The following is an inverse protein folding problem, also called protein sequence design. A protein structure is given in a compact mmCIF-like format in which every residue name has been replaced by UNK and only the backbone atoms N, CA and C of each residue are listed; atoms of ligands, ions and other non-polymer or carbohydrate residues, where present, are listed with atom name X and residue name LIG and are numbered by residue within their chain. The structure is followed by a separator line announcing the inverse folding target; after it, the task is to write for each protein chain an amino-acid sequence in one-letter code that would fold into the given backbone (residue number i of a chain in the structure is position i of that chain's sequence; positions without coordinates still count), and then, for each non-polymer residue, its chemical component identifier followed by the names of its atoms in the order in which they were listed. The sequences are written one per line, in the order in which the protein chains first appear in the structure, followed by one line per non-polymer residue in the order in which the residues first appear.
data_IF_241628551974
#
_entry.id   IF_241628551974
#
_cell.length_a   1.000
_cell.length_b   1.000
_cell.length_c   1.000
_cell.angle_alpha   90.00
_cell.angle_beta   90.00
_cell.angle_gamma   90.00
#
_symmetry.space_group_name_H-M   'P 1'
#
loop_
_entity.id
_entity.type
_entity.pdbx_description
1 polymer ?
#
# COMPACT_ATOMS: atom_id res chain seq x y z
N UNK A 1 9.16 8.77 -10.55
CA UNK A 1 8.33 10.27 -11.32
C UNK A 1 7.46 10.90 -10.23
N UNK A 2 6.34 10.66 -9.79
CA UNK A 2 4.82 10.95 -9.65
C UNK A 2 5.22 11.58 -8.03
N UNK A 3 6.06 10.82 -7.08
CA UNK A 3 6.76 11.87 -5.96
C UNK A 3 7.62 12.24 -5.96
N UNK A 4 8.70 12.59 -6.99
CA UNK A 4 9.33 13.39 -7.25
C UNK A 4 8.31 14.70 -7.40
N UNK A 5 7.67 14.97 -8.33
CA UNK A 5 7.22 16.27 -9.38
C UNK A 5 5.97 16.38 -7.75
N UNK A 6 5.00 15.86 -7.17
CA UNK A 6 4.68 16.37 -6.58
C UNK A 6 4.92 16.40 -4.93
N UNK A 7 5.87 15.98 -5.13
CA UNK A 7 7.10 16.21 -3.50
C UNK A 7 7.67 17.57 -3.48
N UNK A 8 8.08 17.79 -5.04
CA UNK A 8 9.00 19.03 -5.21
C UNK A 8 7.99 20.10 -4.81
N UNK A 9 6.71 19.78 -5.04
CA UNK A 9 5.66 20.90 -5.31
C UNK A 9 4.88 20.74 -3.71
N UNK A 10 4.88 20.26 -3.01
CA UNK A 10 4.84 20.21 -1.79
C UNK A 10 5.61 20.69 -1.03
N UNK A 11 7.15 20.49 -1.40
CA UNK A 11 7.80 21.17 -0.38
C UNK A 11 8.29 22.82 -0.88
N UNK A 12 8.17 23.12 -1.94
CA UNK A 12 8.37 24.57 -2.40
C UNK A 12 6.80 25.37 -2.10
N UNK A 13 5.73 24.86 -2.04
CA UNK A 13 4.47 25.43 -1.38
C UNK A 13 4.81 25.52 0.18
N UNK A 14 5.50 25.01 1.10
CA UNK A 14 5.71 25.44 2.65
C UNK A 14 4.56 25.37 3.30
N UNK A 15 3.94 24.64 3.35
CA UNK A 15 1.93 24.33 4.00
C UNK A 15 1.97 23.07 4.19
N UNK A 16 3.24 22.11 4.00
CA UNK A 16 3.34 20.91 4.19
C UNK A 16 2.24 20.00 3.01
N UNK A 17 1.70 18.33 3.04
CA UNK A 17 1.35 17.38 2.72
C UNK A 17 1.73 16.13 2.85
N UNK A 18 0.56 15.27 2.48
CA UNK A 18 0.32 14.12 2.40
C UNK A 18 0.89 13.40 1.07
N UNK A 19 1.75 12.46 0.85
CA UNK A 19 1.67 11.46 -0.05
C UNK A 19 1.28 10.28 0.18
N UNK A 20 0.62 9.23 0.07
CA UNK A 20 0.16 8.26 -0.48
C UNK A 20 0.24 7.18 -1.18
N UNK A 21 1.55 6.37 -1.05
CA UNK A 21 1.69 5.31 -2.07
C UNK A 21 1.03 3.66 -1.98
N UNK A 22 0.61 3.14 -3.13
CA UNK A 22 -0.31 2.12 -3.15
C UNK A 22 1.31 1.19 -3.55
N UNK A 23 1.09 0.56 -2.04
CA UNK A 23 2.01 -0.55 -1.88
C UNK A 23 1.55 -1.99 -2.66
N UNK A 24 2.19 -3.08 -1.52
CA UNK A 24 1.32 -4.33 -2.03
C UNK A 24 1.97 -5.28 -1.13
N UNK A 25 1.07 -6.44 -0.54
CA UNK A 25 1.44 -7.25 0.75
C UNK A 25 2.75 -7.91 -0.45
N UNK A 26 2.64 -8.51 -1.53
CA UNK A 26 3.71 -9.03 -2.52
C UNK A 26 4.99 -8.18 -2.09
N UNK A 27 4.89 -7.36 -1.86
CA UNK A 27 6.49 -6.03 -1.52
C UNK A 27 6.73 -6.28 0.25
N UNK A 28 5.83 -7.38 0.70
CA UNK A 28 6.27 -7.65 1.80
C UNK A 28 6.82 -8.81 2.58
N UNK A 29 5.50 -9.83 2.03
CA UNK A 29 5.87 -11.50 1.64
C UNK A 29 6.17 -12.09 0.56
N UNK A 30 6.45 -12.94 0.38
CA UNK A 30 6.84 -13.82 -0.95
C UNK A 30 5.27 -13.66 -1.68
N UNK A 31 4.93 -14.13 -3.26
CA UNK A 31 3.91 -14.42 -3.78
C UNK A 31 4.07 -15.29 -4.60
N UNK A 32 3.48 -16.30 -5.31
CA UNK A 32 4.04 -17.46 -6.08
C UNK A 32 3.76 -16.54 -7.60
N UNK A 33 4.62 -16.89 -8.39
CA UNK A 33 4.44 -16.39 -9.90
C UNK A 33 4.08 -14.63 -10.38
N UNK A 34 4.28 -13.78 -9.21
CA UNK A 34 4.88 -12.55 -9.26
C UNK A 34 5.98 -12.08 -8.98
N UNK A 35 7.33 -12.42 -9.23
CA UNK A 35 8.53 -11.62 -8.49
C UNK A 35 9.03 -10.61 -8.53
N UNK A 36 8.38 -10.07 -10.15
CA UNK A 36 9.31 -8.75 -10.63
C UNK A 36 8.12 -7.91 -9.71
N UNK A 37 6.88 -7.77 -10.21
CA UNK A 37 6.18 -7.28 -8.98
C UNK A 37 6.15 -7.03 -8.05
N UNK A 38 6.64 -7.93 -7.54
CA UNK A 38 7.18 -8.10 -5.70
C UNK A 38 8.43 -7.18 -5.54
N UNK A 39 9.35 -7.36 -6.58
CA UNK A 39 10.52 -6.64 -5.94
C UNK A 39 10.00 -5.61 -6.64
N UNK A 40 9.04 -4.82 -7.19
CA UNK A 40 8.80 -3.68 -7.35
C UNK A 40 8.09 -2.46 -6.42
N UNK A 41 7.20 -3.61 -5.92
CA UNK A 41 6.69 -3.11 -4.60
C UNK A 41 7.31 -3.08 -3.61
N UNK A 42 8.22 -3.74 -3.50
CA UNK A 42 9.26 -3.84 -2.36
C UNK A 42 10.24 -2.31 -2.04
N UNK A 43 10.69 -1.67 -3.81
CA UNK A 43 11.12 -0.87 -3.90
C UNK A 43 9.90 0.52 -3.68
N UNK A 44 8.79 0.15 -4.03
CA UNK A 44 7.82 1.43 -3.59
C UNK A 44 8.07 2.02 -2.20
N UNK A 45 7.71 0.68 -1.33
CA UNK A 45 7.92 0.79 0.13
C UNK A 45 8.75 1.10 0.80
N UNK A 46 10.43 0.67 0.47
CA UNK A 46 11.13 1.12 0.69
C UNK A 46 11.57 2.92 0.37
N UNK A 47 11.22 3.07 -0.96
CA UNK A 47 11.32 4.95 -1.61
C UNK A 47 10.28 5.40 -0.65
N UNK A 48 8.88 5.02 -0.12
CA UNK A 48 8.46 5.55 0.79
C UNK A 48 8.90 6.02 1.92
N UNK A 49 9.53 5.46 2.57
CA UNK A 49 10.07 5.28 4.37
C UNK A 49 11.24 6.19 3.88
N UNK A 50 12.08 6.48 2.92
CA UNK A 50 13.38 7.36 2.47
C UNK A 50 12.89 8.53 2.34
N UNK A 51 11.99 8.78 1.39
CA UNK A 51 11.14 10.09 1.18
C UNK A 51 10.68 10.58 2.77
N UNK A 52 9.86 9.38 3.39
CA UNK A 52 9.09 10.58 4.82
C UNK A 52 10.39 10.74 5.94
N UNK A 53 11.81 10.20 5.49
CA UNK A 53 12.76 10.76 6.03
C UNK A 53 13.45 12.03 5.65
N UNK A 54 13.40 12.43 4.43
CA UNK A 54 13.83 13.15 3.89
C UNK A 54 13.24 14.77 3.74
N UNK A 55 11.72 14.68 3.45
CA UNK A 55 11.17 15.50 3.88
C UNK A 55 10.12 15.89 4.84
N UNK A 56 10.66 15.30 5.92
CA UNK A 56 9.79 15.20 7.34
C UNK A 56 10.05 16.86 8.08
N UNK A 57 11.20 17.48 8.05
CA UNK A 57 11.00 18.96 8.30
C UNK A 57 10.08 19.78 7.19
N UNK A 58 9.99 19.36 6.16
CA UNK A 58 8.70 20.47 5.68
C UNK A 58 7.56 20.11 5.56
N UNK A 59 7.32 19.10 6.40
CA UNK A 59 6.14 18.53 7.08
C UNK A 59 5.05 18.13 5.87
N UNK A 60 6.11 17.40 4.45
CA UNK A 60 5.36 16.59 3.74
C UNK A 60 5.56 14.92 4.78
N UNK A 61 4.47 14.70 4.60
CA UNK A 61 4.33 12.55 5.07
C UNK A 61 4.51 12.32 4.02
N UNK A 62 5.05 10.95 4.12
CA UNK A 62 4.58 9.79 2.65
C UNK A 62 4.51 8.78 3.40
N UNK A 63 3.50 8.00 3.02
CA UNK A 63 2.58 6.60 3.68
C UNK A 63 2.63 5.80 2.90
N UNK A 64 2.52 4.71 2.84
CA UNK A 64 2.34 3.47 1.97
C UNK A 64 0.78 2.68 2.58
N UNK A 65 -0.47 2.67 1.69
CA UNK A 65 -1.22 1.88 1.89
C UNK A 65 -0.79 0.14 1.00
N UNK A 66 -0.97 -0.92 1.91
CA UNK A 66 -0.27 -2.21 1.24
C UNK A 66 -1.72 -3.08 1.46
N UNK A 67 -2.52 -3.15 -0.02
CA UNK A 67 -3.88 -4.05 0.06
C UNK A 67 -3.74 -5.47 -0.25
N UNK A 68 -4.46 -6.31 0.44
CA UNK A 68 -4.39 -7.88 0.25
C UNK A 68 -4.88 -7.52 -1.33
N UNK A 69 -5.85 -8.92 -1.29
CA UNK A 69 -6.69 -8.90 -2.59
C UNK A 69 -7.53 -8.78 -2.76
N UNK A 70 -7.50 -7.78 -3.63
CA UNK A 70 -8.98 -6.80 -4.08
C UNK A 70 -9.38 -6.88 -5.43
N UNK A 71 -10.68 -7.12 -6.51
CA UNK A 71 -10.48 -8.09 -7.36
C UNK A 71 -11.18 -6.58 -8.33
N UNK A 72 -9.88 -6.47 -9.34
CA UNK A 72 -9.88 -5.44 -10.04
C UNK A 72 -10.44 -6.43 -11.58
N UNK A 73 -11.05 -5.80 -12.38
CA UNK A 73 -11.55 -6.02 -13.63
C UNK A 73 -10.92 -6.73 -14.54
N UNK A 74 -9.40 -6.19 -14.25
CA UNK A 74 -8.01 -6.67 -14.89
C UNK A 74 -7.14 -8.25 -14.52
N UNK A 75 -7.72 -8.15 -13.30
CA UNK A 75 -7.53 -9.21 -12.37
C UNK A 75 -8.48 -10.33 -12.60
N UNK A 76 -9.83 -10.71 -12.57
CA UNK A 76 -10.37 -11.70 -12.63
C UNK A 76 -10.42 -12.37 -13.93
N UNK A 77 -9.56 -11.70 -15.49
CA UNK A 77 -8.87 -12.81 -16.16
C UNK A 77 -7.92 -13.83 -15.72
N UNK A 78 -7.29 -13.22 -14.62
CA UNK A 78 -5.95 -14.36 -14.43
C UNK A 78 -6.43 -15.16 -13.31
N UNK A 79 -7.43 -15.01 -12.54
CA UNK A 79 -7.51 -15.69 -11.43
C UNK A 79 -8.41 -17.10 -11.63
N UNK A 80 -7.84 -18.22 -11.84
CA UNK A 80 -8.07 -19.74 -12.02
C UNK A 80 -8.82 -19.61 -10.73
N UNK A 81 -10.08 -20.59 -10.75
CA UNK A 81 -10.95 -21.28 -9.27
C UNK A 81 -9.48 -21.60 -8.54
N UNK A 82 -8.85 -22.15 -8.85
CA UNK A 82 -7.77 -22.78 -8.25
C UNK A 82 -6.67 -21.85 -7.48
N UNK A 83 -6.64 -21.01 -7.71
CA UNK A 83 -5.64 -19.89 -7.34
C UNK A 83 -6.51 -18.93 -6.39
N UNK A 84 -7.85 -18.62 -6.53
CA UNK A 84 -9.62 -18.48 -6.21
C UNK A 84 -9.05 -18.99 -4.63
N UNK A 85 -9.52 -20.33 -5.07
CA UNK A 85 -9.72 -21.20 -3.81
C UNK A 85 -7.54 -21.46 -2.58
N UNK A 86 -6.88 -21.15 -2.84
CA UNK A 86 -5.58 -20.93 -2.68
C UNK A 86 -5.60 -19.72 -1.88
N UNK A 87 -6.03 -18.43 -2.79
CA UNK A 87 -6.11 -17.03 -1.62
C UNK A 87 -6.85 -16.97 -0.48
N UNK A 88 -8.32 -17.52 -0.54
CA UNK A 88 -9.14 -17.67 0.03
C UNK A 88 -8.95 -18.15 0.97
N UNK A 89 -8.24 -20.07 1.31
CA UNK A 89 -8.11 -20.36 2.23
C UNK A 89 -6.76 -19.63 2.87
N UNK A 90 -5.78 -19.26 2.79
CA UNK A 90 -5.04 -18.38 3.07
C UNK A 90 -5.36 -16.63 3.89
N UNK A 91 -6.68 -15.89 2.98
CA UNK A 91 -7.39 -15.32 4.06
C UNK A 91 -8.03 -15.34 5.26
N UNK A 92 -7.88 -14.97 6.18
CA UNK A 92 -8.32 -15.11 7.59
C UNK A 92 -10.14 -14.76 7.29
N UNK A 93 -10.10 -13.57 6.85
CA UNK A 93 -11.75 -13.21 6.35
C UNK A 93 -12.27 -13.90 5.37
N UNK A 94 -11.92 -14.79 4.72
CA UNK A 94 -12.60 -15.91 3.88
C UNK A 94 -13.35 -15.52 2.75
N UNK A 95 -12.41 -13.34 2.19
CA UNK A 95 -13.16 -12.76 1.78
C UNK A 95 -11.92 -12.05 0.48
N UNK A 96 -12.33 -11.88 -0.78
CA UNK A 96 -11.98 -10.30 -0.80
C UNK A 96 -12.17 -8.98 -0.78
N UNK A 97 -10.98 -8.30 -0.61
CA UNK A 97 -11.40 -7.12 -0.14
C UNK A 97 -12.11 -6.30 -1.39
N UNK A 98 -13.12 -5.01 -0.43
CA UNK A 98 -13.49 -4.26 -1.60
C UNK A 98 -13.08 -3.03 -1.16
N UNK A 99 -13.25 -2.33 -2.35
CA UNK A 99 -12.49 -0.49 -2.77
C UNK A 99 -12.49 0.26 -1.90
N UNK A 100 -14.05 0.02 -1.37
CA UNK A 100 -14.20 0.87 -0.34
C UNK A 100 -13.78 0.91 1.09
N UNK A 101 -13.14 -0.44 1.16
CA UNK A 101 -12.79 -0.58 2.71
C UNK A 101 -10.93 -0.03 2.33
N UNK A 102 -10.71 0.26 1.25
CA UNK A 102 -9.29 1.22 1.45
C UNK A 102 -9.64 2.69 1.77
N UNK A 103 -10.86 3.24 1.85
CA UNK A 103 -10.74 4.29 2.27
C UNK A 103 -10.70 5.12 3.63
N UNK A 104 -10.87 3.94 5.06
CA UNK A 104 -10.94 4.54 5.86
C UNK A 104 -9.27 4.43 5.91
N UNK A 105 -8.15 3.95 5.61
CA UNK A 105 -6.81 4.10 5.29
C UNK A 105 -6.23 5.27 4.87
N UNK A 106 -7.19 5.53 3.82
CA UNK A 106 -6.79 6.45 2.97
C UNK A 106 -7.18 8.16 3.75
N UNK A 107 -7.90 8.06 4.35
CA UNK A 107 -8.54 9.74 4.95
C UNK A 107 -7.34 9.23 6.16
N UNK A 108 -7.34 8.05 7.16
CA UNK A 108 -6.44 8.24 8.57
C UNK A 108 -5.32 8.80 7.55
N UNK A 109 -4.67 8.71 6.52
CA UNK A 109 -3.17 9.20 5.92
C UNK A 109 -3.40 10.56 5.17
N UNK A 110 -4.67 10.43 5.02
CA UNK A 110 -4.52 12.32 4.37
C UNK A 110 -5.17 13.04 5.19
N UNK A 111 -5.31 12.96 6.47
CA UNK A 111 -5.70 14.51 7.08
C UNK A 111 -5.06 14.10 8.41
N UNK A 112 -5.73 15.10 9.52
CA UNK A 112 -4.98 15.41 10.56
C UNK A 112 -4.94 14.50 11.82
N UNK A 113 -5.87 13.41 11.03
CA UNK A 113 -5.87 11.94 12.40
C UNK A 113 -4.57 11.51 12.28
N UNK A 114 -4.02 11.03 10.97
CA UNK A 114 -2.66 10.83 10.55
C UNK A 114 -1.34 11.24 11.10
N UNK A 115 -1.36 12.84 11.07
CA UNK A 115 -0.65 13.91 11.46
C UNK A 115 1.10 13.04 11.86
N UNK A 116 0.99 12.29 12.95
CA UNK A 116 2.23 11.55 13.38
C UNK A 116 2.57 10.58 12.73
N UNK A 117 1.70 10.04 11.55
CA UNK A 117 2.27 8.98 10.78
C UNK A 117 3.01 9.46 9.68
N UNK A 118 4.10 8.89 9.49
CA UNK A 118 5.15 9.12 8.43
C UNK A 118 5.55 8.08 8.15
N UNK A 119 6.21 7.46 7.13
CA UNK A 119 6.92 6.33 7.06
C UNK A 119 6.23 4.62 7.13
N UNK A 120 5.07 5.19 7.63
CA UNK A 120 4.19 3.91 8.15
C UNK A 120 3.52 3.10 6.37
N UNK A 121 3.17 1.48 7.19
CA UNK A 121 2.52 0.61 6.05
C UNK A 121 1.53 0.25 6.94
N UNK A 122 0.32 0.65 6.09
CA UNK A 122 -0.59 0.23 6.39
C UNK A 122 -1.35 -0.82 5.85
N UNK A 123 -1.75 -2.11 6.33
CA UNK A 123 -1.74 -3.21 5.91
C UNK A 123 -3.63 -3.48 5.58
N UNK A 124 -4.18 -3.89 4.39
CA UNK A 124 -5.07 -3.83 4.42
C UNK A 124 -5.75 -4.98 3.53
N UNK A 125 -5.93 -5.91 4.49
CA UNK A 125 -5.15 -7.45 3.55
C UNK A 125 -6.55 -8.38 3.77
N UNK A 126 -7.58 -8.36 4.85
CA UNK A 126 -8.20 -9.40 5.87
C UNK A 126 -7.53 -10.65 6.49
N UNK A 127 -6.06 -9.92 6.53
CA UNK A 127 -5.38 -11.23 7.77
C UNK A 127 -4.29 -11.59 6.96
N UNK A 128 -4.68 -11.58 5.34
CA UNK A 128 -3.55 -12.87 4.52
C UNK A 128 -2.41 -12.63 4.99
N UNK A 129 -1.52 -11.41 5.21
CA UNK A 129 -0.07 -11.28 5.76
C UNK A 129 0.05 -11.61 7.05
N UNK A 130 -1.06 -12.23 8.01
CA UNK A 130 -1.02 -12.31 9.50
C UNK A 130 -0.99 -13.95 9.51
N UNK A 131 -1.67 -15.19 8.53
CA UNK A 131 -1.59 -16.44 8.71
C UNK A 131 0.14 -16.73 8.30
N UNK A 132 0.23 -18.17 9.33
CA UNK A 132 1.49 -18.51 9.62
C UNK A 132 1.41 -20.06 8.88
N UNK A 133 -0.12 -20.52 9.17
CA UNK A 133 -0.01 -22.07 8.79
C UNK A 133 -1.68 -22.14 8.23
#
# INVERSE_FOLDING_TARGET
FASQIFGKYLVERGEGGSIINIGSMSGIIPLSRVFTYSATKAAVHNLSKNLAREWAEQKVRVNTIVPGFFPAEQNKKVLNPERIASIMGHTPANRFGEASELIGATLLLASDAGSFMNGSEIVVDGGYASMTI
#
